data_IF_800024882191
#
_entry.id   IF_800024882191
#
_cell.length_a   1.000
_cell.length_b   1.000
_cell.length_c   1.000
_cell.angle_alpha   90.00
_cell.angle_beta   90.00
_cell.angle_gamma   90.00
#
_symmetry.space_group_name_H-M   'P 1'
#
loop_
_entity.id
_entity.type
_entity.pdbx_description
1 polymer ?
#
# COMPACT_ATOMS: atom_id res chain seq x y z
N UNK A 1 -5.54 -89.53 -25.55
CA UNK A 1 -4.62 -90.66 -25.97
C UNK A 1 -4.99 -91.71 -24.53
N UNK A 2 -5.02 -91.66 -23.38
CA UNK A 2 -5.38 -92.85 -22.60
C UNK A 2 -6.46 -93.33 -22.30
N UNK A 3 -7.52 -92.41 -22.40
CA UNK A 3 -8.97 -92.46 -22.13
C UNK A 3 -9.69 -93.09 -23.51
N UNK A 4 -9.03 -93.08 -24.66
CA UNK A 4 -9.03 -93.99 -25.55
C UNK A 4 -8.63 -95.40 -25.77
N UNK A 5 -7.50 -95.65 -25.00
CA UNK A 5 -6.93 -96.91 -24.85
C UNK A 5 -7.68 -98.04 -23.61
N UNK A 6 -8.27 -97.32 -22.79
CA UNK A 6 -9.21 -97.37 -21.59
C UNK A 6 -10.40 -98.33 -22.33
N UNK A 7 -10.95 -97.28 -23.20
CA UNK A 7 -12.27 -97.76 -23.68
C UNK A 7 -12.14 -98.99 -24.87
N UNK A 8 -10.91 -98.83 -25.46
CA UNK A 8 -10.79 -99.80 -26.54
C UNK A 8 -10.56 -101.19 -25.59
N UNK A 9 -10.03 -100.96 -24.68
CA UNK A 9 -9.37 -102.32 -23.56
C UNK A 9 -10.71 -103.11 -23.12
N UNK A 10 -11.52 -102.17 -22.41
CA UNK A 10 -13.31 -102.47 -21.90
C UNK A 10 -13.92 -103.06 -22.79
N UNK A 11 -13.73 -102.53 -24.23
CA UNK A 11 -14.56 -103.28 -25.26
C UNK A 11 -14.00 -104.01 -26.13
N UNK A 12 -12.69 -104.32 -26.12
CA UNK A 12 -12.30 -105.60 -26.00
C UNK A 12 -12.68 -107.03 -25.12
N UNK A 13 -12.50 -106.78 -23.85
CA UNK A 13 -12.61 -107.52 -22.82
C UNK A 13 -14.20 -107.89 -22.73
N UNK A 14 -15.23 -107.02 -23.22
CA UNK A 14 -16.69 -107.05 -23.31
C UNK A 14 -16.75 -108.39 -24.35
N UNK A 15 -15.95 -108.10 -25.64
CA UNK A 15 -16.10 -108.69 -26.72
C UNK A 15 -15.62 -110.44 -26.14
N UNK A 16 -15.02 -110.52 -25.93
CA UNK A 16 -14.16 -111.61 -25.36
C UNK A 16 -14.94 -112.07 -24.23
N UNK A 17 -15.73 -111.86 -23.40
CA UNK A 17 -16.72 -112.29 -22.37
C UNK A 17 -17.82 -112.86 -23.09
N UNK A 18 -18.34 -112.03 -24.08
CA UNK A 18 -19.34 -112.36 -24.85
C UNK A 18 -19.08 -113.81 -25.76
N UNK A 19 -17.97 -114.34 -26.35
CA UNK A 19 -17.73 -114.94 -26.99
C UNK A 19 -17.38 -116.47 -26.07
N UNK A 20 -17.26 -116.36 -24.57
CA UNK A 20 -16.67 -117.30 -23.96
C UNK A 20 -17.60 -117.67 -23.18
N UNK A 21 -19.05 -116.94 -22.97
CA UNK A 21 -20.38 -117.59 -22.80
C UNK A 21 -20.89 -118.16 -23.73
N UNK A 22 -20.99 -117.54 -25.15
CA UNK A 22 -21.35 -118.12 -26.28
C UNK A 22 -20.82 -119.99 -26.65
N UNK A 23 -19.91 -119.57 -26.56
CA UNK A 23 -18.78 -120.95 -26.58
C UNK A 23 -19.39 -122.20 -25.20
N UNK A 24 -20.03 -121.74 -23.89
CA UNK A 24 -20.52 -122.36 -22.95
C UNK A 24 -21.64 -122.53 -23.14
N UNK A 25 -22.59 -121.67 -23.70
CA UNK A 25 -23.72 -122.15 -24.33
C UNK A 25 -24.21 -123.06 -25.58
N UNK A 26 -23.09 -122.76 -26.16
CA UNK A 26 -23.47 -124.22 -27.13
C UNK A 26 -22.66 -125.42 -26.96
N UNK A 27 -21.68 -125.64 -25.79
CA UNK A 27 -21.87 -127.07 -25.42
C UNK A 27 -22.90 -127.83 -24.24
N UNK A 28 -23.67 -127.57 -24.30
CA UNK A 28 -24.63 -128.33 -23.31
C UNK A 28 -24.38 -128.59 -21.73
N UNK A 29 -23.65 -127.65 -21.41
CA UNK A 29 -22.81 -127.72 -20.51
C UNK A 29 -23.49 -127.86 -18.95
N UNK A 30 -23.12 -128.74 -18.07
CA UNK A 30 -23.80 -128.94 -16.83
C UNK A 30 -24.03 -127.76 -15.60
N UNK A 31 -24.73 -128.01 -14.63
CA UNK A 31 -25.04 -126.80 -13.93
C UNK A 31 -23.96 -126.21 -13.13
N UNK A 32 -23.02 -126.72 -13.26
CA UNK A 32 -21.38 -126.48 -12.78
C UNK A 32 -20.74 -125.49 -13.60
N UNK A 33 -20.60 -125.46 -14.86
CA UNK A 33 -20.48 -124.73 -16.24
C UNK A 33 -20.93 -123.53 -16.67
N UNK A 34 -21.83 -123.67 -16.02
CA UNK A 34 -23.20 -122.84 -16.35
C UNK A 34 -22.57 -121.70 -14.77
N UNK A 35 -22.50 -122.17 -13.65
CA UNK A 35 -22.26 -121.29 -12.47
C UNK A 35 -20.62 -120.64 -12.40
N UNK A 36 -19.92 -121.40 -13.29
CA UNK A 36 -18.27 -120.72 -13.68
C UNK A 36 -18.77 -120.30 -14.40
N UNK A 37 -19.30 -119.76 -15.67
CA UNK A 37 -19.59 -118.80 -16.37
C UNK A 37 -20.06 -117.40 -15.90
N UNK A 38 -20.89 -117.88 -14.97
CA UNK A 38 -21.68 -116.82 -14.28
C UNK A 38 -20.58 -115.91 -13.17
N UNK A 39 -20.01 -116.29 -12.82
CA UNK A 39 -19.09 -116.50 -11.07
C UNK A 39 -17.79 -115.58 -12.14
N UNK A 40 -17.80 -115.67 -13.55
CA UNK A 40 -16.34 -115.04 -14.26
C UNK A 40 -16.95 -113.82 -14.53
N UNK A 41 -17.98 -114.10 -15.21
CA UNK A 41 -18.91 -112.66 -15.74
C UNK A 41 -19.30 -111.39 -14.15
N UNK A 42 -19.59 -112.31 -13.25
CA UNK A 42 -19.73 -111.32 -11.91
C UNK A 42 -18.37 -110.89 -12.09
N UNK A 43 -17.15 -111.45 -11.40
CA UNK A 43 -16.09 -110.98 -11.30
C UNK A 43 -15.29 -109.58 -12.20
N UNK A 44 -15.63 -110.22 -13.77
CA UNK A 44 -15.49 -109.36 -14.74
C UNK A 44 -15.93 -108.13 -14.95
N UNK A 45 -17.52 -108.34 -14.38
CA UNK A 45 -18.51 -106.58 -14.04
C UNK A 45 -18.15 -106.20 -12.53
N UNK A 46 -17.69 -106.58 -12.10
CA UNK A 46 -17.43 -105.75 -10.80
C UNK A 46 -15.91 -105.43 -10.35
N UNK A 47 -14.65 -106.13 -11.38
CA UNK A 47 -13.67 -105.41 -12.00
C UNK A 47 -13.85 -104.21 -12.97
N UNK A 48 -14.79 -103.89 -14.03
CA UNK A 48 -14.57 -103.08 -14.95
C UNK A 48 -15.54 -101.76 -14.09
N UNK A 49 -16.19 -101.78 -13.12
CA UNK A 49 -17.00 -101.25 -12.80
C UNK A 49 -16.44 -100.60 -11.50
N UNK A 50 -15.66 -101.07 -10.13
CA UNK A 50 -13.97 -101.16 -9.99
C UNK A 50 -13.12 -99.97 -10.98
N UNK A 51 -12.63 -100.44 -11.92
CA UNK A 51 -11.73 -99.66 -12.50
C UNK A 51 -12.54 -98.29 -13.21
N UNK A 52 -13.78 -98.05 -13.36
CA UNK A 52 -14.73 -96.98 -14.11
C UNK A 52 -14.86 -95.81 -12.73
N UNK A 53 -14.98 -96.71 -11.55
CA UNK A 53 -15.22 -95.45 -9.94
C UNK A 53 -13.81 -95.09 -9.69
N UNK A 54 -12.53 -95.84 -9.92
CA UNK A 54 -11.39 -95.35 -9.52
C UNK A 54 -10.71 -94.26 -10.57
N UNK A 55 -11.13 -94.84 -11.70
CA UNK A 55 -10.79 -93.95 -12.88
C UNK A 55 -11.59 -92.21 -13.05
N UNK A 56 -12.46 -92.76 -12.38
CA UNK A 56 -13.77 -91.44 -11.82
C UNK A 56 -13.30 -90.36 -10.58
N UNK A 57 -12.72 -90.98 -9.61
CA UNK A 57 -12.24 -90.87 -8.69
C UNK A 57 -11.26 -89.84 -8.60
N UNK A 58 -9.83 -90.68 -9.46
CA UNK A 58 -8.59 -90.08 -9.90
C UNK A 58 -8.66 -89.03 -10.93
N UNK A 59 -9.84 -88.82 -11.70
CA UNK A 59 -10.27 -87.82 -12.32
C UNK A 59 -10.66 -86.39 -11.90
N UNK A 60 -11.72 -86.99 -10.87
CA UNK A 60 -12.42 -85.90 -10.25
C UNK A 60 -12.35 -85.17 -8.99
N UNK A 61 -11.14 -86.02 -8.44
CA UNK A 61 -10.65 -85.54 -7.30
C UNK A 61 -9.61 -84.44 -7.23
N UNK A 62 -8.52 -84.74 -8.45
CA UNK A 62 -7.47 -83.09 -8.27
C UNK A 62 -8.31 -82.67 -9.60
N UNK A 63 -9.72 -82.41 -10.28
CA UNK A 63 -9.94 -81.45 -10.85
C UNK A 63 -11.02 -80.32 -9.78
N UNK A 64 -11.46 -81.15 -8.68
CA UNK A 64 -12.13 -80.47 -7.73
C UNK A 64 -11.29 -79.86 -6.82
N UNK A 65 -10.48 -80.56 -6.35
CA UNK A 65 -9.27 -79.70 -5.84
C UNK A 65 -8.49 -78.46 -6.39
N UNK A 66 -7.86 -78.75 -7.37
CA UNK A 66 -7.51 -77.92 -8.13
C UNK A 66 -8.52 -76.30 -8.52
N UNK A 67 -9.70 -76.84 -8.66
CA UNK A 67 -10.68 -75.94 -8.98
C UNK A 67 -11.35 -74.73 -7.82
N UNK A 68 -12.02 -76.10 -6.89
CA UNK A 68 -12.47 -75.47 -5.45
C UNK A 68 -11.71 -75.10 -4.59
N UNK A 69 -10.59 -75.76 -4.22
CA UNK A 69 -9.74 -74.75 -3.34
C UNK A 69 -9.32 -73.30 -3.62
N UNK A 70 -9.06 -72.82 -4.73
CA UNK A 70 -8.61 -71.46 -5.41
C UNK A 70 -9.76 -70.55 -5.35
N UNK A 71 -11.15 -71.08 -6.25
CA UNK A 71 -11.88 -70.50 -5.67
C UNK A 71 -12.49 -70.17 -4.63
N UNK A 72 -12.57 -71.13 -3.24
CA UNK A 72 -12.85 -70.66 -2.03
C UNK A 72 -12.00 -69.54 -1.51
N UNK A 73 -10.41 -69.21 -1.45
CA UNK A 73 -9.60 -68.56 -1.30
C UNK A 73 -10.08 -67.18 -1.86
N UNK A 74 -10.45 -67.21 -3.65
CA UNK A 74 -10.36 -65.75 -4.09
C UNK A 74 -12.02 -65.24 -3.51
N UNK A 75 -13.04 -66.16 -3.06
CA UNK A 75 -14.00 -65.66 -2.11
C UNK A 75 -14.03 -65.25 -1.10
N UNK A 76 -12.80 -65.53 -0.51
CA UNK A 76 -12.63 -65.31 0.96
C UNK A 76 -11.42 -64.10 0.92
N UNK A 77 -10.38 -63.68 -0.16
CA UNK A 77 -9.83 -62.62 -0.39
C UNK A 77 -10.88 -61.34 -0.91
N UNK A 78 -12.15 -61.64 -1.70
CA UNK A 78 -13.21 -60.65 -1.97
C UNK A 78 -13.76 -60.45 -0.78
N UNK A 79 -14.00 -61.02 -0.01
CA UNK A 79 -15.11 -61.28 1.41
C UNK A 79 -14.11 -59.67 2.14
N UNK A 80 -13.16 -60.55 2.28
CA UNK A 80 -12.45 -59.32 2.97
C UNK A 80 -11.84 -57.98 2.50
N UNK A 81 -11.46 -57.54 1.23
CA UNK A 81 -11.61 -56.33 0.42
C UNK A 81 -12.69 -55.84 0.57
N UNK A 82 -13.94 -56.73 0.25
CA UNK A 82 -15.36 -56.24 0.47
C UNK A 82 -15.23 -55.25 1.97
N UNK A 83 -14.50 -56.02 3.25
CA UNK A 83 -14.81 -55.30 4.45
C UNK A 83 -14.00 -54.17 4.73
N UNK A 84 -13.28 -54.06 3.77
CA UNK A 84 -12.53 -52.85 3.82
C UNK A 84 -10.82 -53.58 3.88
N UNK A 85 -10.40 -54.54 4.42
CA UNK A 85 -9.37 -54.93 4.72
C UNK A 85 -7.94 -55.40 3.29
N UNK A 86 -7.48 -53.88 3.22
CA UNK A 86 -6.48 -54.07 1.80
C UNK A 86 -5.21 -54.24 2.23
N UNK A 87 -4.64 -54.84 3.58
CA UNK A 87 -3.60 -55.62 3.91
C UNK A 87 -3.35 -56.96 3.43
N UNK A 88 -4.08 -57.12 2.52
CA UNK A 88 -3.73 -58.79 2.42
C UNK A 88 -2.58 -59.13 0.95
N UNK A 89 -1.83 -59.67 1.55
CA UNK A 89 -0.87 -60.40 -0.15
C UNK A 89 -1.95 -61.43 -0.89
N UNK A 90 -2.34 -61.21 -1.92
CA UNK A 90 -2.68 -62.16 -2.60
C UNK A 90 -1.86 -63.05 -3.46
N UNK A 91 -1.17 -64.58 -2.95
CA UNK A 91 -0.39 -65.20 -3.24
C UNK A 91 -1.08 -66.17 -4.95
N UNK A 92 -0.52 -65.78 -5.89
CA UNK A 92 -0.49 -66.01 -7.03
C UNK A 92 0.52 -66.95 -7.87
N UNK A 93 0.16 -68.28 -7.93
CA UNK A 93 0.92 -69.65 -8.32
C UNK A 93 -0.01 -70.50 -9.05
N UNK A 94 0.45 -71.24 -10.05
CA UNK A 94 -0.12 -71.97 -11.25
C UNK A 94 -0.56 -70.85 -12.63
N UNK A 95 -1.27 -71.82 -13.63
CA UNK A 95 -0.79 -70.79 -14.66
C UNK A 95 -2.25 -71.17 -15.35
N UNK A 96 -2.97 -72.00 -14.58
CA UNK A 96 -4.56 -72.51 -15.12
C UNK A 96 -5.74 -71.01 -15.01
N UNK A 97 -6.89 -71.11 -15.19
CA UNK A 97 -7.91 -70.41 -15.05
C UNK A 97 -7.80 -69.77 -13.55
N UNK A 98 -7.61 -70.37 -12.36
CA UNK A 98 -7.69 -70.34 -11.49
C UNK A 98 -6.94 -69.28 -11.03
N UNK A 99 -5.82 -69.25 -11.26
CA UNK A 99 -4.24 -68.50 -11.34
C UNK A 99 -4.44 -67.11 -12.01
N UNK A 100 -5.40 -67.08 -13.21
CA UNK A 100 -5.83 -65.71 -13.83
C UNK A 100 -6.94 -65.46 -13.14
N UNK A 101 -7.38 -65.55 -12.27
CA UNK A 101 -8.43 -65.16 -11.32
C UNK A 101 -7.87 -64.72 -10.28
N UNK A 102 -7.19 -65.34 -9.31
CA UNK A 102 -5.97 -64.99 -8.39
C UNK A 102 -4.77 -64.01 -8.92
N UNK A 103 -4.60 -63.44 -9.60
CA UNK A 103 -4.12 -62.80 -10.41
C UNK A 103 -4.83 -60.68 -10.87
N UNK A 104 -5.98 -61.78 -11.11
CA UNK A 104 -6.74 -60.34 -11.27
C UNK A 104 -7.21 -59.43 -10.00
N UNK A 105 -7.29 -60.84 -8.96
CA UNK A 105 -7.79 -59.99 -7.57
C UNK A 105 -6.77 -59.57 -7.22
N UNK A 106 -5.68 -59.90 -7.54
CA UNK A 106 -4.50 -59.50 -6.57
C UNK A 106 -3.65 -57.96 -7.21
N UNK A 107 -4.09 -58.06 -8.45
CA UNK A 107 -4.24 -56.55 -9.48
C UNK A 107 -5.37 -55.40 -9.31
N UNK A 108 -6.51 -56.15 -8.77
CA UNK A 108 -7.83 -55.58 -8.47
C UNK A 108 -7.27 -54.57 -6.69
N UNK A 109 -6.64 -55.60 -6.10
CA UNK A 109 -6.76 -55.16 -4.39
C UNK A 109 -5.31 -54.28 -4.20
N UNK A 110 -4.17 -54.38 -5.30
CA UNK A 110 -2.96 -53.60 -5.57
C UNK A 110 -3.73 -52.01 -5.83
N UNK A 111 -4.57 -51.76 -6.74
CA UNK A 111 -5.03 -51.21 -7.79
C UNK A 111 -6.15 -49.98 -6.15
N UNK A 112 -6.61 -50.68 -5.68
CA UNK A 112 -7.46 -50.05 -4.89
C UNK A 112 -6.68 -49.78 -3.21
N UNK A 113 -5.17 -50.08 -3.62
CA UNK A 113 -4.41 -49.85 -2.40
C UNK A 113 -4.07 -48.75 -2.22
N UNK A 114 -3.53 -48.42 -3.61
CA UNK A 114 -2.53 -47.29 -4.19
C UNK A 114 -3.90 -46.31 -4.44
N UNK A 115 -4.92 -46.24 -4.61
CA UNK A 115 -5.91 -45.32 -4.75
C UNK A 115 -6.68 -44.86 -3.45
N UNK A 116 -6.85 -46.09 -2.16
CA UNK A 116 -7.13 -45.75 -1.30
C UNK A 116 -5.66 -44.75 -0.53
N UNK A 117 -4.71 -45.40 -0.36
CA UNK A 117 -3.45 -44.78 -0.22
C UNK A 117 -3.27 -43.02 -0.40
N UNK A 118 -3.83 -42.94 -1.77
CA UNK A 118 -3.68 -41.42 -2.49
C UNK A 118 -4.41 -40.55 -2.09
N UNK A 119 -5.77 -41.00 -1.47
CA UNK A 119 -6.91 -40.38 -0.70
C UNK A 119 -7.26 -39.69 0.08
N UNK A 120 -5.94 -40.94 1.15
CA UNK A 120 -5.50 -40.71 2.51
C UNK A 120 -4.63 -39.34 2.52
N UNK A 121 -3.33 -39.92 1.70
CA UNK A 121 -2.49 -38.63 1.68
C UNK A 121 -3.12 -37.51 0.98
N UNK A 122 -3.96 -37.32 -0.13
CA UNK A 122 -4.31 -36.32 -0.60
C UNK A 122 -5.25 -35.66 0.08
N UNK A 123 -6.35 -36.34 1.43
CA UNK A 123 -6.78 -35.52 2.52
C UNK A 123 -5.91 -35.18 3.86
N UNK A 124 -4.58 -35.78 3.97
CA UNK A 124 -4.06 -35.00 4.82
C UNK A 124 -3.39 -33.57 4.65
N UNK A 125 -2.56 -33.75 3.02
CA UNK A 125 -2.56 -32.28 2.61
C UNK A 125 -3.96 -31.28 2.75
N UNK A 126 -4.97 -31.49 2.03
CA UNK A 126 -5.76 -30.77 2.12
C UNK A 126 -6.15 -30.01 3.65
N UNK A 127 -6.39 -30.82 4.18
CA UNK A 127 -6.20 -30.48 5.82
C UNK A 127 -4.53 -29.40 6.43
N UNK A 128 -3.62 -30.32 5.58
CA UNK A 128 -2.34 -28.97 6.35
C UNK A 128 -2.49 -28.22 5.59
N UNK A 129 -2.51 -27.65 4.30
CA UNK A 129 -3.00 -26.27 3.72
C UNK A 129 -3.97 -25.80 4.38
N UNK A 130 -4.85 -26.72 4.54
CA UNK A 130 -6.06 -25.45 5.05
C UNK A 130 -5.95 -24.73 6.57
N UNK A 131 -5.10 -25.84 7.41
CA UNK A 131 -4.51 -24.72 8.51
C UNK A 131 -3.54 -23.57 8.43
N UNK A 132 -3.34 -23.61 7.18
CA UNK A 132 -1.99 -23.12 6.71
C UNK A 132 -3.03 -21.40 6.08
N UNK A 133 -3.90 -21.95 5.73
CA UNK A 133 -4.73 -21.29 5.05
C UNK A 133 -5.44 -20.05 6.35
N UNK A 134 -5.95 -21.00 7.12
CA UNK A 134 -6.33 -20.31 8.61
C UNK A 134 -5.53 -19.42 8.94
N UNK A 135 -4.02 -19.84 8.93
CA UNK A 135 -3.23 -18.94 10.21
C UNK A 135 -3.01 -17.85 9.14
N UNK A 136 -3.16 -17.49 7.71
CA UNK A 136 -2.92 -16.40 7.28
C UNK A 136 -3.91 -15.43 6.71
N UNK A 137 -5.08 -16.34 7.04
CA UNK A 137 -6.67 -15.59 7.34
C UNK A 137 -6.28 -14.58 8.84
N UNK A 138 -5.79 -14.80 9.25
CA UNK A 138 -6.00 -14.70 10.51
C UNK A 138 -4.80 -13.52 10.64
N UNK A 139 -4.20 -13.47 9.75
CA UNK A 139 -2.83 -12.32 9.94
C UNK A 139 -3.39 -11.31 9.10
N UNK A 140 -4.08 -11.35 7.98
CA UNK A 140 -5.05 -10.74 7.03
C UNK A 140 -5.72 -9.97 7.86
N UNK A 141 -6.62 -10.66 8.51
CA UNK A 141 -7.69 -9.92 9.47
C UNK A 141 -7.00 -9.07 10.28
N UNK A 142 -5.68 -9.16 11.36
CA UNK A 142 -5.21 -8.20 12.04
C UNK A 142 -4.74 -7.01 10.97
N UNK A 143 -3.87 -7.27 9.64
CA UNK A 143 -3.69 -6.14 8.88
C UNK A 143 -4.61 -5.38 9.13
N UNK A 144 -6.12 -6.03 8.71
CA UNK A 144 -6.69 -5.38 7.51
C UNK A 144 -7.16 -4.09 9.12
N UNK A 145 -7.29 -5.12 10.07
CA UNK A 145 -7.70 -3.88 11.22
C UNK A 145 -6.79 -3.21 11.96
N UNK A 146 -6.00 -3.28 11.60
CA UNK A 146 -4.22 -2.17 12.23
C UNK A 146 -4.65 -0.97 10.87
N UNK A 147 -4.87 -1.32 9.79
CA UNK A 147 -4.92 -0.41 8.70
C UNK A 147 -6.74 0.46 8.40
N UNK A 148 -8.03 -0.61 9.07
CA UNK A 148 -8.80 0.31 9.28
C UNK A 148 -8.56 1.65 10.50
N UNK A 149 -7.47 0.81 11.68
CA UNK A 149 -7.01 2.09 12.87
C UNK A 149 -6.28 3.45 12.29
N UNK A 150 -5.48 2.85 10.99
CA UNK A 150 -4.65 4.22 10.36
C UNK A 150 -5.48 5.11 9.47
N UNK A 151 -6.26 3.96 9.43
CA UNK A 151 -7.16 5.21 8.38
C UNK A 151 -7.86 5.89 9.30
N UNK A 152 -8.42 5.91 10.28
CA UNK A 152 -9.16 6.39 10.97
C UNK A 152 -8.75 7.72 11.53
N UNK A 153 -7.12 7.06 11.95
CA UNK A 153 -6.06 8.04 12.34
C UNK A 153 -5.52 9.29 11.49
N UNK A 154 -5.71 8.78 10.50
CA UNK A 154 -5.26 9.70 8.79
C UNK A 154 -6.53 10.84 8.87
N UNK A 155 -7.60 10.30 8.42
CA UNK A 155 -8.70 10.75 8.56
C UNK A 155 -9.15 11.92 9.29
N UNK A 156 -8.65 11.49 10.71
CA UNK A 156 -9.00 12.83 11.40
C UNK A 156 -8.01 13.80 11.06
N UNK A 157 -6.49 13.58 11.05
CA UNK A 157 -5.51 14.15 10.72
C UNK A 157 -6.08 14.94 9.17
N UNK A 158 -6.69 14.51 8.63
CA UNK A 158 -6.97 15.23 7.15
C UNK A 158 -8.06 16.54 7.83
N UNK A 159 -8.96 16.22 8.23
CA UNK A 159 -10.16 17.16 8.63
C UNK A 159 -9.33 18.31 10.01
N UNK A 160 -8.32 17.79 10.46
CA UNK A 160 -7.82 18.87 11.44
C UNK A 160 -6.84 19.99 10.33
N UNK A 161 -6.42 19.13 9.57
CA UNK A 161 -5.39 20.13 7.88
C UNK A 161 -6.51 20.88 7.37
N UNK A 162 -7.57 20.03 6.96
CA UNK A 162 -8.90 21.03 6.70
C UNK A 162 -9.31 21.90 6.57
N UNK A 163 -9.50 22.16 8.36
CA UNK A 163 -10.14 23.36 9.11
C UNK A 163 -8.67 24.56 8.99
N UNK A 164 -7.04 23.78 9.43
CA UNK A 164 -6.12 24.89 9.21
C UNK A 164 -6.56 25.34 7.95
N UNK A 165 -6.38 24.64 7.11
CA UNK A 165 -6.19 25.20 5.74
C UNK A 165 -7.22 26.08 5.42
N UNK A 166 -8.41 26.19 5.42
CA UNK A 166 -9.36 26.63 5.67
C UNK A 166 -9.21 27.72 6.40
N UNK A 167 -8.94 27.87 7.60
CA UNK A 167 -8.55 28.67 8.90
C UNK A 167 -7.62 30.21 7.89
N UNK A 168 -6.37 29.31 7.67
CA UNK A 168 -5.37 30.22 6.85
C UNK A 168 -5.65 30.98 5.40
N UNK A 169 -6.62 30.72 4.61
CA UNK A 169 -7.79 30.85 3.63
C UNK A 169 -8.28 32.55 3.87
N UNK A 170 -9.13 32.47 5.32
CA UNK A 170 -9.61 33.46 5.97
C UNK A 170 -8.60 34.42 6.49
N UNK A 171 -7.33 34.02 7.12
CA UNK A 171 -6.88 34.75 7.82
C UNK A 171 -6.09 35.49 6.45
N UNK A 172 -5.71 34.92 5.42
CA UNK A 172 -5.17 35.27 4.48
C UNK A 172 -6.34 36.67 3.54
N UNK A 173 -7.37 36.11 3.57
CA UNK A 173 -8.55 37.09 3.07
C UNK A 173 -8.72 38.37 4.16
N UNK A 174 -8.78 37.87 5.39
CA UNK A 174 -8.48 39.34 6.30
C UNK A 174 -7.07 40.79 6.40
N UNK A 175 -6.04 39.88 6.20
CA UNK A 175 -4.72 40.08 6.48
C UNK A 175 -4.56 41.39 5.17
N UNK A 176 -4.88 40.53 3.86
CA UNK A 176 -5.17 41.71 2.52
C UNK A 176 -5.99 42.64 2.73
N UNK A 177 -7.27 42.74 3.57
CA UNK A 177 -8.15 43.40 3.32
C UNK A 177 -7.31 45.02 4.67
N UNK A 178 -6.79 44.15 5.69
CA UNK A 178 -5.96 44.80 6.58
C UNK A 178 -5.01 45.93 6.19
N UNK A 179 -3.75 44.79 4.96
CA UNK A 179 -3.07 45.47 4.23
C UNK A 179 -3.57 46.75 3.29
N UNK A 180 -4.89 46.59 2.85
CA UNK A 180 -5.04 47.55 1.76
C UNK A 180 -5.91 49.06 2.56
N UNK A 181 -6.20 48.35 3.91
CA UNK A 181 -6.65 49.98 4.51
C UNK A 181 -5.67 50.38 5.05
N UNK A 182 -4.60 49.69 5.58
CA UNK A 182 -3.33 50.64 6.16
C UNK A 182 -2.63 51.33 4.86
N UNK A 183 -2.44 50.96 3.61
CA UNK A 183 -1.89 51.27 2.40
C UNK A 183 -3.03 52.72 2.36
N UNK A 184 -4.25 52.54 2.04
CA UNK A 184 -5.14 53.80 2.40
C UNK A 184 -4.66 54.79 3.38
N UNK A 185 -4.44 54.66 4.71
CA UNK A 185 -3.94 55.23 5.61
C UNK A 185 -2.87 55.91 5.33
N UNK A 186 -1.79 55.28 4.89
CA UNK A 186 -0.39 55.55 4.46
C UNK A 186 -0.54 56.47 3.06
N UNK A 187 -1.17 56.37 2.14
CA UNK A 187 -1.65 57.39 0.99
C UNK A 187 -2.45 58.78 1.58
N UNK A 188 -3.26 58.63 2.45
CA UNK A 188 -3.90 59.92 2.71
C UNK A 188 -2.43 60.35 4.09
N UNK A 189 -1.89 60.04 4.66
CA UNK A 189 -0.85 60.69 5.28
C UNK A 189 0.17 61.12 4.51
N UNK A 190 0.97 60.70 3.11
CA UNK A 190 1.75 61.27 2.05
C UNK A 190 1.11 62.58 1.80
N UNK A 191 -0.62 62.55 0.93
CA UNK A 191 -0.79 63.55 1.06
C UNK A 191 -1.43 64.99 1.78
N UNK A 192 -0.85 64.82 3.57
CA UNK A 192 -0.99 65.35 4.25
C UNK A 192 0.23 65.78 4.21
N UNK A 193 1.54 65.42 4.29
CA UNK A 193 2.38 65.40 3.97
C UNK A 193 3.05 66.40 2.97
N UNK A 194 2.47 66.53 1.45
CA UNK A 194 2.13 67.01 0.77
C UNK A 194 1.78 68.66 0.90
N UNK A 195 0.90 68.92 1.74
CA UNK A 195 0.06 69.93 1.91
C UNK A 195 0.99 70.49 2.92
N UNK A 196 1.80 69.88 3.93
CA UNK A 196 2.52 70.73 4.64
C UNK A 196 3.98 71.40 3.81
N UNK A 197 4.60 70.21 3.07
CA UNK A 197 5.26 70.96 2.16
C UNK A 197 4.82 72.13 1.25
N UNK A 198 3.92 72.07 0.70
CA UNK A 198 3.34 73.74 0.02
C UNK A 198 3.15 74.93 0.75
N UNK A 199 2.86 74.56 2.22
CA UNK A 199 2.64 75.25 2.89
C UNK A 199 3.86 76.44 3.83
N UNK A 200 4.88 75.43 3.72
CA UNK A 200 6.64 75.67 4.10
C UNK A 200 6.86 76.38 2.78
N UNK A 201 6.73 75.72 1.27
CA UNK A 201 7.45 76.75 0.58
C UNK A 201 6.45 77.80 0.34
N UNK A 202 5.05 78.03 0.80
CA UNK A 202 4.26 79.35 0.46
C UNK A 202 5.09 80.21 1.87
N UNK A 203 5.39 79.73 2.87
CA UNK A 203 5.90 80.56 4.28
C UNK A 203 7.40 81.11 3.93
N UNK A 204 8.25 80.29 3.32
CA UNK A 204 9.52 80.49 2.61
C UNK A 204 9.51 81.83 1.30
N UNK A 205 8.67 81.93 0.12
CA UNK A 205 7.84 82.55 -0.27
C UNK A 205 7.62 84.38 -0.07
N UNK A 206 7.13 84.07 1.47
CA UNK A 206 6.30 85.32 2.17
C UNK A 206 7.63 85.92 2.98
N UNK A 207 8.44 85.15 3.70
CA UNK A 207 9.17 85.49 4.42
C UNK A 207 10.89 86.67 3.31
N UNK A 208 10.86 85.55 2.23
CA UNK A 208 11.37 86.86 0.95
C UNK A 208 10.86 87.92 0.83
N UNK A 209 9.49 87.69 0.38
CA UNK A 209 9.31 89.63 0.09
C UNK A 209 9.12 90.39 1.46
N UNK A 210 8.85 89.95 2.54
CA UNK A 210 9.34 90.73 3.48
C UNK A 210 10.48 90.87 3.91
N UNK A 211 11.84 90.18 3.55
CA UNK A 211 13.10 90.12 3.60
C UNK A 211 13.37 91.95 2.62
N UNK A 212 12.63 91.50 1.38
CA UNK A 212 12.86 92.42 0.50
C UNK A 212 12.28 93.95 0.79
N UNK A 213 11.04 93.94 1.73
CA UNK A 213 10.10 94.93 2.15
C UNK A 213 11.19 95.67 3.23
N UNK A 214 12.26 95.36 4.20
CA UNK A 214 12.68 95.24 5.45
C UNK A 214 13.75 95.95 4.63
N UNK A 215 14.72 95.48 3.33
CA UNK A 215 15.43 95.95 2.82
C UNK A 215 15.37 97.74 2.38
N UNK A 216 14.37 97.70 1.58
CA UNK A 216 13.58 98.37 1.79
C UNK A 216 13.39 99.44 2.57
N UNK A 217 13.18 99.57 3.88
CA UNK A 217 12.76 100.31 4.72
C UNK A 217 14.52 100.56 5.51
N UNK A 218 15.37 100.28 5.49
CA UNK A 218 17.20 99.85 5.93
C UNK A 218 16.99 101.37 4.93
N UNK A 219 16.61 101.24 3.84
CA UNK A 219 17.25 102.03 2.51
C UNK A 219 16.32 103.39 2.93
N UNK A 220 15.09 103.42 3.16
CA UNK A 220 14.44 104.41 3.49
C UNK A 220 15.15 105.36 4.83
N UNK A 221 15.63 104.91 5.58
CA UNK A 221 15.76 104.99 7.17
C UNK A 221 17.40 105.39 6.67
N UNK A 222 17.78 105.15 5.98
CA UNK A 222 19.39 105.41 5.49
C UNK A 222 18.94 106.90 4.75
N UNK A 223 18.18 107.39 3.80
CA UNK A 223 17.55 108.40 2.92
C UNK A 223 17.50 109.46 4.74
N UNK A 224 16.32 109.26 4.86
CA UNK A 224 16.26 109.57 6.04
C UNK A 224 17.19 110.51 6.91
N UNK A 225 18.06 109.73 7.76
CA UNK A 225 19.46 110.03 8.33
C UNK A 225 20.36 111.12 7.77
N UNK A 226 20.57 110.79 6.40
CA UNK A 226 21.48 111.89 5.61
C UNK A 226 20.61 112.81 5.50
N UNK A 227 19.21 112.77 5.04
CA UNK A 227 18.65 114.75 4.71
C UNK A 227 18.26 115.06 6.07
N UNK A 228 18.22 114.66 7.57
CA UNK A 228 18.22 115.32 8.38
C UNK A 228 19.72 115.29 8.91
N UNK A 229 20.70 114.89 8.51
CA UNK A 229 22.19 115.52 8.60
C UNK A 229 22.37 116.23 7.85
N UNK A 230 21.98 116.53 6.93
CA UNK A 230 22.09 117.84 5.39
C UNK A 230 21.67 119.45 6.62
N UNK A 231 20.13 118.93 6.98
CA UNK A 231 19.31 119.72 7.09
C UNK A 231 19.79 119.74 8.90
N UNK A 232 20.72 119.34 9.64
CA UNK A 232 21.31 119.95 10.75
C UNK A 232 22.56 120.63 10.62
N UNK A 233 22.84 120.09 9.21
CA UNK A 233 24.20 120.68 8.44
C UNK A 233 23.82 122.78 7.86
N UNK A 234 22.37 122.59 7.47
CA UNK A 234 21.85 123.97 6.91
C UNK A 234 21.30 124.64 8.18
N UNK A 235 21.13 124.13 9.00
CA UNK A 235 20.49 125.05 10.89
C UNK A 235 21.90 125.31 10.90
N UNK A 236 23.24 124.53 11.03
CA UNK A 236 23.71 125.45 11.97
C UNK A 236 24.58 126.56 11.21
N UNK A 237 24.40 126.36 9.74
CA UNK A 237 24.75 127.62 8.70
C UNK A 237 23.47 128.72 9.19
N UNK A 238 22.63 128.42 9.16
CA UNK A 238 21.66 129.27 9.82
C UNK A 238 21.96 130.07 10.57
N UNK A 239 22.75 130.21 11.64
CA UNK A 239 23.09 130.78 13.20
C UNK A 239 22.07 130.25 14.31
N UNK A 240 21.89 131.45 14.63
CA UNK A 240 20.90 131.11 15.87
C UNK A 240 18.95 131.50 15.75
N UNK A 241 19.03 131.84 14.32
CA UNK A 241 17.22 131.41 13.58
C UNK A 241 17.53 130.05 13.07
N UNK A 242 18.62 129.55 13.18
CA UNK A 242 18.09 127.42 13.30
C UNK A 242 18.33 126.88 14.06
N UNK A 243 18.35 127.09 15.29
CA UNK A 243 18.49 126.75 16.75
C UNK A 243 17.37 125.78 16.65
N UNK A 244 16.19 125.98 16.72
CA UNK A 244 14.69 125.13 16.47
C UNK A 244 15.20 123.98 15.31
N UNK A 245 15.22 124.21 14.14
CA UNK A 245 15.43 123.34 13.36
C UNK A 245 16.56 122.26 13.26
N UNK A 246 17.15 122.58 14.05
CA UNK A 246 18.60 121.83 14.10
C UNK A 246 18.28 120.59 15.57
N UNK A 247 17.64 121.23 16.57
CA UNK A 247 17.04 119.95 17.40
C UNK A 247 16.14 118.99 16.66
N UNK A 248 15.09 119.71 15.76
CA UNK A 248 13.87 118.61 14.86
C UNK A 248 15.09 117.53 13.76
N UNK A 249 16.09 118.05 13.43
CA UNK A 249 17.00 117.31 12.64
C UNK A 249 17.53 116.43 13.29
N UNK A 250 18.36 116.82 14.64
CA UNK A 250 18.74 115.73 15.26
C UNK A 250 17.60 114.76 16.14
N UNK A 251 16.69 115.00 16.26
CA UNK A 251 15.59 114.02 16.85
C UNK A 251 14.97 113.28 15.70
N UNK A 252 14.76 113.78 14.17
CA UNK A 252 14.81 112.81 13.22
C UNK A 252 15.83 111.74 12.69
N UNK A 253 17.17 112.18 12.97
CA UNK A 253 18.31 111.64 13.05
C UNK A 253 17.86 110.12 13.48
N UNK A 254 18.24 110.55 14.97
CA UNK A 254 18.16 109.63 16.29
C UNK A 254 16.72 108.95 15.94
N UNK A 255 15.64 109.41 15.24
CA UNK A 255 14.81 108.44 14.66
C UNK A 255 15.09 107.56 13.67
N UNK A 256 16.07 108.22 12.61
CA UNK A 256 16.13 107.07 11.56
C UNK A 256 16.97 106.23 11.60
N UNK A 257 18.01 106.38 12.69
CA UNK A 257 19.37 105.45 13.14
C UNK A 257 18.56 104.29 13.88
N UNK A 258 17.36 104.49 15.06
CA UNK A 258 16.38 103.59 15.79
C UNK A 258 15.78 102.72 14.35
N UNK A 259 15.00 103.14 13.46
CA UNK A 259 14.79 102.65 12.53
C UNK A 259 15.48 101.38 12.01
N UNK A 260 16.35 102.18 11.14
CA UNK A 260 17.81 100.91 10.66
C UNK A 260 17.81 100.24 11.68
N UNK A 261 18.00 99.92 13.18
CA UNK A 261 18.44 99.50 13.86
C UNK A 261 17.60 98.21 14.22
N UNK A 262 16.01 98.45 13.98
CA UNK A 262 14.83 97.97 14.36
C UNK A 262 14.87 97.11 12.87
N UNK A 263 15.30 97.58 11.82
CA UNK A 263 15.18 96.91 10.42
C UNK A 263 15.95 95.66 10.52
N UNK A 264 17.21 96.24 11.23
CA UNK A 264 18.11 94.83 11.18
C UNK A 264 17.70 93.83 12.07
N UNK A 265 17.40 94.15 13.02
CA UNK A 265 16.74 93.26 13.94
C UNK A 265 15.93 91.99 13.41
N UNK A 266 15.08 92.82 12.50
CA UNK A 266 13.70 92.20 12.14
C UNK A 266 14.57 91.39 10.48
N UNK A 267 15.67 91.56 10.14
CA UNK A 267 15.78 91.04 9.00
C UNK A 267 16.74 89.86 9.73
N UNK A 268 17.43 89.63 10.69
CA UNK A 268 18.08 88.89 10.87
C UNK A 268 16.94 87.75 12.06
N UNK A 269 15.77 87.95 12.43
CA UNK A 269 14.51 87.39 13.12
C UNK A 269 14.44 86.80 11.91
N UNK A 270 13.79 87.13 11.01
CA UNK A 270 13.31 86.75 9.13
C UNK A 270 14.54 85.64 8.53
N UNK A 271 15.79 85.99 8.81
CA UNK A 271 16.99 84.89 7.97
C UNK A 271 16.60 83.84 9.10
N UNK A 272 17.02 83.66 10.14
CA UNK A 272 16.43 82.79 11.25
C UNK A 272 15.33 82.26 10.87
N UNK A 273 14.39 82.61 10.93
CA UNK A 273 12.81 82.02 10.39
C UNK A 273 13.08 81.24 9.17
N UNK A 274 13.59 81.64 7.75
CA UNK A 274 13.67 80.83 6.61
C UNK A 274 14.76 80.31 7.05
N UNK A 275 16.12 80.05 7.67
CA UNK A 275 16.41 78.78 7.94
C UNK A 275 15.84 77.76 8.85
N UNK A 276 15.14 78.14 9.41
CA UNK A 276 14.03 76.50 10.17
C UNK A 276 13.39 76.46 9.17
N UNK A 277 12.60 77.14 8.48
CA UNK A 277 11.84 76.92 7.14
C UNK A 277 12.11 75.76 6.08
N UNK A 278 13.70 75.98 5.98
CA UNK A 278 14.02 75.30 4.89
C UNK A 278 14.88 74.18 5.84
N UNK A 279 15.27 74.03 6.78
CA UNK A 279 15.26 72.76 7.46
C UNK A 279 13.86 71.80 7.71
N UNK A 280 12.82 72.60 7.86
CA UNK A 280 11.49 71.79 8.10
C UNK A 280 10.84 70.87 6.80
N UNK A 281 11.22 72.34 5.88
CA UNK A 281 10.89 71.34 4.60
C UNK A 281 11.56 70.15 4.06
N UNK A 282 13.02 69.60 4.02
CA UNK A 282 13.69 68.94 4.24
C UNK A 282 13.38 67.94 4.86
N UNK A 283 13.20 68.21 6.12
CA UNK A 283 12.61 67.01 7.01
C UNK A 283 10.97 66.31 6.45
N UNK A 284 10.19 67.33 6.03
CA UNK A 284 8.72 66.77 6.13
C UNK A 284 8.61 66.26 4.36
N UNK A 285 9.50 66.82 3.32
CA UNK A 285 10.07 65.99 1.89
C UNK A 285 10.60 64.59 2.57
N UNK A 286 11.95 64.46 3.47
CA UNK A 286 11.90 63.15 3.79
C UNK A 286 10.97 62.04 4.09
N UNK A 287 9.93 62.58 5.04
CA UNK A 287 9.18 61.83 5.64
C UNK A 287 7.78 61.58 4.17
N UNK A 288 7.97 62.48 3.76
CA UNK A 288 7.16 62.07 2.06
C UNK A 288 7.55 60.99 1.87
N UNK A 289 9.02 60.86 1.41
CA UNK A 289 9.55 60.01 0.88
C UNK A 289 9.27 58.45 1.34
N UNK A 290 9.44 58.41 2.76
CA UNK A 290 9.03 57.56 3.79
C UNK A 290 7.74 56.65 3.63
N UNK A 291 6.41 57.67 3.39
CA UNK A 291 5.53 57.15 3.05
C UNK A 291 5.31 56.61 1.98
N UNK A 292 5.46 57.46 0.67
CA UNK A 292 5.69 56.35 -0.54
C UNK A 292 6.28 55.14 -0.36
N UNK A 293 7.40 54.58 0.28
CA UNK A 293 8.49 53.70 0.74
C UNK A 293 7.14 52.49 1.50
N UNK A 294 6.36 53.01 1.96
CA UNK A 294 5.50 52.39 2.96
C UNK A 294 4.40 51.54 2.16
N UNK A 295 3.78 52.65 1.06
CA UNK A 295 3.01 52.22 0.57
C UNK A 295 3.02 50.83 -0.18
N UNK A 296 4.75 51.39 -1.26
CA UNK A 296 4.83 50.19 -1.83
C UNK A 296 4.98 48.89 -0.77
N UNK A 297 5.75 49.19 0.12
CA UNK A 297 5.86 47.73 1.13
C UNK A 297 4.61 47.05 1.52
N UNK A 298 3.78 47.92 1.51
CA UNK A 298 2.04 47.45 1.71
C UNK A 298 1.52 46.62 0.66
N UNK A 299 2.02 47.22 -0.45
CA UNK A 299 1.59 46.66 -2.24
C UNK A 299 2.28 45.35 -2.02
N UNK A 300 3.67 44.98 -1.43
CA UNK A 300 3.52 43.55 -1.81
C UNK A 300 3.68 43.01 -0.70
N UNK A 301 3.19 43.27 0.64
CA UNK A 301 2.47 42.34 1.64
C UNK A 301 1.22 42.19 1.05
N UNK A 302 0.30 42.99 0.33
CA UNK A 302 -0.98 42.11 -0.32
C UNK A 302 -0.85 41.07 -1.10
N UNK A 303 0.57 41.29 -2.21
CA UNK A 303 0.54 40.53 -3.43
C UNK A 303 0.97 39.00 -2.17
N UNK A 304 2.03 39.01 -1.69
CA UNK A 304 2.06 37.57 -0.84
C UNK A 304 1.20 37.21 -0.38
N UNK A 305 0.06 37.61 0.40
CA UNK A 305 -1.21 37.70 1.03
C UNK A 305 -1.69 36.70 -0.04
N UNK A 306 -2.30 37.18 -1.10
CA UNK A 306 -2.72 37.09 -2.15
C UNK A 306 -2.67 35.49 -2.96
N UNK A 307 -0.98 35.43 -2.89
CA UNK A 307 -0.32 34.04 -3.22
C UNK A 307 -0.62 33.19 -2.05
N UNK A 308 -0.41 33.74 -0.91
CA UNK A 308 -0.96 32.71 0.11
C UNK A 308 -2.62 32.17 0.12
N UNK A 309 -3.14 32.99 -0.28
CA UNK A 309 -4.81 32.48 -0.50
C UNK A 309 -4.99 31.50 -1.22
N UNK A 310 -4.13 31.92 -2.50
CA UNK A 310 -4.26 30.72 -3.75
C UNK A 310 -3.53 30.11 -3.27
N UNK A 311 -2.55 29.66 -2.58
CA UNK A 311 -2.45 28.45 -2.32
C UNK A 311 -2.51 27.44 -1.46
N UNK A 312 -3.45 28.27 -0.58
CA UNK A 312 -3.88 27.40 0.56
C UNK A 312 -5.64 27.45 -0.40
N UNK A 313 -6.03 27.84 -1.34
CA UNK A 313 -7.26 27.10 -1.98
C UNK A 313 -7.03 25.89 -3.08
N UNK A 314 -5.47 25.84 -3.37
CA UNK A 314 -4.93 24.50 -4.11
C UNK A 314 -4.33 23.54 -2.65
N UNK A 315 -4.10 23.53 -1.83
CA UNK A 315 -3.57 23.08 -0.73
C UNK A 315 -5.49 22.15 -0.55
N UNK A 316 -5.94 22.61 -0.37
CA UNK A 316 -8.15 22.58 0.21
C UNK A 316 -8.35 21.90 -1.26
N UNK A 317 -7.95 21.71 -2.40
CA UNK A 317 -8.53 20.80 -3.39
C UNK A 317 -7.69 19.77 -3.72
N UNK A 318 -6.07 19.79 -2.74
CA UNK A 318 -5.60 19.02 -2.98
C UNK A 318 -5.81 17.46 -1.96
N UNK A 319 -6.55 18.40 -0.46
CA UNK A 319 -7.04 17.56 0.69
C UNK A 319 -7.87 16.49 0.08
N UNK A 320 -9.37 17.73 -0.73
CA UNK A 320 -10.66 17.10 -0.92
C UNK A 320 -10.31 15.77 -2.19
N UNK A 321 -9.06 15.77 -2.93
CA UNK A 321 -8.02 14.37 -3.22
C UNK A 321 -7.95 13.51 -2.57
N UNK A 322 -7.18 13.36 -1.45
CA UNK A 322 -6.76 12.58 -0.74
C UNK A 322 -7.71 12.24 0.06
N UNK A 323 -8.94 12.52 1.08
CA UNK A 323 -9.65 12.26 1.00
C UNK A 323 -10.48 11.67 0.48
N UNK A 324 -10.97 11.64 -0.89
CA UNK A 324 -11.61 10.75 -1.90
C UNK A 324 -10.43 9.45 -1.92
N UNK A 325 -9.53 9.40 -1.59
CA UNK A 325 -8.36 8.15 -1.79
C UNK A 325 -8.82 7.15 -0.76
N UNK A 326 -9.22 8.03 0.89
CA UNK A 326 -9.38 7.23 1.59
C UNK A 326 -10.58 6.74 1.94
N UNK A 327 -11.10 7.08 1.44
CA UNK A 327 -12.69 6.58 0.67
C UNK A 327 -12.52 5.48 -0.06
N UNK A 328 -11.70 5.63 -0.77
CA UNK A 328 -11.44 4.10 -1.48
C UNK A 328 -10.56 3.03 -0.69
N UNK A 329 -9.77 3.35 0.29
CA UNK A 329 -9.20 2.28 0.90
C UNK A 329 -9.99 1.62 2.05
N UNK A 330 -10.96 3.12 2.54
CA UNK A 330 -12.18 2.61 3.40
C UNK A 330 -12.82 1.55 2.64
N UNK A 331 -13.14 1.19 1.89
CA UNK A 331 -14.10 0.28 0.75
C UNK A 331 -12.55 -0.59 0.63
N UNK A 332 -11.51 -1.10 0.34
CA UNK A 332 -10.83 -1.78 0.22
C UNK A 332 -10.71 -2.55 1.23
N UNK A 333 -10.87 -1.83 2.66
CA UNK A 333 -10.18 -2.46 4.01
C UNK A 333 -11.81 -3.69 3.89
N UNK A 334 -12.84 -2.46 4.01
CA UNK A 334 -14.08 -3.31 4.04
C UNK A 334 -14.12 -4.87 3.19
N UNK A 335 -13.91 -4.78 1.96
CA UNK A 335 -14.14 -5.43 1.00
C UNK A 335 -12.85 -7.21 1.63
N UNK A 336 -11.56 -6.70 2.48
CA UNK A 336 -10.63 -7.41 2.38
C UNK A 336 -11.71 -8.11 4.04
N UNK A 337 -12.13 -7.39 4.98
CA UNK A 337 -12.85 -8.08 5.92
C UNK A 337 -13.66 -9.43 5.54
N UNK A 338 -14.40 -8.60 4.64
CA UNK A 338 -15.12 -9.76 4.02
C UNK A 338 -14.90 -10.73 3.07
N UNK A 339 -13.65 -10.87 2.59
CA UNK A 339 -13.00 -11.81 1.58
C UNK A 339 -12.46 -12.77 2.94
N UNK A 340 -11.71 -12.44 4.28
CA UNK A 340 -11.14 -13.02 5.31
C UNK A 340 -12.51 -14.05 5.75
N UNK A 341 -13.46 -13.32 5.83
CA UNK A 341 -14.62 -14.04 6.47
C UNK A 341 -14.76 -15.21 5.14
N UNK A 342 -15.40 -14.87 4.08
CA UNK A 342 -15.89 -15.50 3.43
C UNK A 342 -14.42 -16.85 3.26
N UNK A 343 -13.23 -16.69 3.21
CA UNK A 343 -12.24 -17.67 3.47
C UNK A 343 -11.72 -18.45 4.43
N UNK A 344 -12.37 -17.73 5.38
CA UNK A 344 -12.59 -18.34 6.83
C UNK A 344 -13.66 -19.50 6.50
N UNK A 345 -14.65 -19.73 6.15
CA UNK A 345 -15.81 -20.19 5.55
C UNK A 345 -15.48 -21.72 4.51
N UNK A 346 -14.83 -20.76 3.91
CA UNK A 346 -14.66 -21.84 3.12
C UNK A 346 -13.33 -22.94 3.05
N UNK A 347 -12.23 -22.46 4.14
CA UNK A 347 -11.38 -23.20 4.83
C UNK A 347 -11.53 -23.88 5.59
N UNK A 348 -12.94 -23.71 6.81
CA UNK A 348 -13.60 -24.73 7.38
C UNK A 348 -14.64 -25.78 7.00
N UNK A 349 -14.94 -25.53 5.28
CA UNK A 349 -15.60 -26.46 4.21
C UNK A 349 -14.42 -27.43 4.15
N UNK A 350 -13.21 -26.74 3.42
CA UNK A 350 -12.44 -27.57 3.25
C UNK A 350 -11.81 -28.58 4.02
N UNK A 351 -11.65 -28.35 5.90
CA UNK A 351 -11.38 -28.91 6.79
C UNK A 351 -12.19 -30.46 6.49
N UNK A 352 -13.76 -29.76 7.11
CA UNK A 352 -14.94 -30.51 6.77
C UNK A 352 -14.81 -32.00 5.67
N UNK A 353 -14.75 -31.27 4.35
CA UNK A 353 -14.48 -32.35 3.70
C UNK A 353 -13.09 -32.85 3.53
N UNK A 354 -12.38 -32.58 4.29
CA UNK A 354 -10.86 -33.58 4.45
C UNK A 354 -11.28 -34.37 5.58
N UNK A 355 -11.73 -34.25 6.46
CA UNK A 355 -12.31 -35.38 7.45
C UNK A 355 -12.93 -36.37 7.12
N UNK A 356 -14.14 -35.84 6.81
CA UNK A 356 -14.90 -36.56 5.39
C UNK A 356 -14.42 -37.68 4.82
N UNK A 357 -13.36 -37.39 4.16
CA UNK A 357 -12.63 -38.73 2.97
C UNK A 357 -12.08 -39.42 4.10
N UNK A 358 -11.01 -38.88 5.50
CA UNK A 358 -10.52 -39.20 6.29
C UNK A 358 -11.34 -40.59 7.12
N UNK A 359 -12.42 -39.88 7.27
CA UNK A 359 -13.05 -41.26 8.12
C UNK A 359 -13.90 -42.06 6.99
N UNK A 360 -14.33 -41.98 5.38
CA UNK A 360 -14.51 -43.18 4.40
C UNK A 360 -13.21 -43.78 4.57
N UNK A 361 -12.13 -43.48 4.44
CA UNK A 361 -11.29 -44.29 4.37
C UNK A 361 -10.67 -44.72 5.43
N UNK A 362 -10.90 -44.55 6.37
CA UNK A 362 -10.46 -45.44 8.14
C UNK A 362 -11.66 -46.80 8.09
N UNK A 363 -12.41 -46.94 6.91
CA UNK A 363 -13.30 -48.01 6.93
C UNK A 363 -12.26 -49.00 6.36
N UNK A 364 -11.05 -48.71 5.45
CA UNK A 364 -10.39 -49.15 4.37
C UNK A 364 -8.65 -49.57 5.38
N UNK A 365 -8.62 -50.98 5.77
CA UNK A 365 -7.52 -51.13 6.14
C UNK A 365 -6.30 -51.25 4.88
N UNK A 366 -5.40 -50.01 5.31
CA UNK A 366 -4.35 -50.02 4.48
C UNK A 366 -3.02 -50.90 5.31
N UNK A 367 -2.30 -51.06 4.37
CA UNK A 367 -0.84 -51.43 4.76
C UNK A 367 -0.16 -50.46 5.96
N UNK A 368 -0.03 -50.18 6.72
CA UNK A 368 0.76 -49.01 7.55
C UNK A 368 1.97 -49.07 6.85
N UNK A 369 2.06 -48.22 6.06
CA UNK A 369 3.39 -48.22 5.52
C UNK A 369 4.29 -47.48 6.32
N UNK A 370 5.25 -48.63 6.98
CA UNK A 370 6.33 -48.47 7.71
C UNK A 370 7.72 -48.02 6.88
N UNK A 371 7.14 -47.10 5.62
CA UNK A 371 7.98 -45.81 5.43
C UNK A 371 7.17 -44.47 5.58
N UNK A 372 6.80 -44.44 7.01
CA UNK A 372 6.83 -43.69 7.80
C UNK A 372 8.16 -42.85 8.16
N UNK A 373 9.23 -42.97 7.22
CA UNK A 373 10.10 -42.07 7.33
C UNK A 373 9.49 -40.93 8.39
N UNK A 374 9.29 -41.01 9.31
CA UNK A 374 9.20 -39.45 10.40
C UNK A 374 10.21 -38.63 9.89
N UNK A 375 9.63 -37.44 8.69
CA UNK A 375 9.98 -35.90 8.50
C UNK A 375 10.73 -35.62 9.94
N UNK A 376 11.86 -35.86 9.69
CA UNK A 376 12.67 -34.82 10.72
C UNK A 376 11.34 -33.71 11.30
N UNK A 377 10.82 -34.12 12.60
CA UNK A 377 10.05 -32.27 13.03
C UNK A 377 11.29 -31.41 13.08
N UNK A 378 10.61 -30.36 11.97
CA UNK A 378 11.72 -28.99 12.63
C UNK A 378 12.19 -28.97 14.01
N UNK A 379 13.50 -29.64 14.08
CA UNK A 379 14.36 -28.82 15.22
C UNK A 379 14.33 -27.85 15.26
N UNK A 380 12.89 -27.37 16.13
CA UNK A 380 13.28 -25.53 16.72
C UNK A 380 14.62 -26.26 17.27
N UNK A 381 15.87 -25.73 16.79
CA UNK A 381 16.81 -25.32 17.30
C UNK A 381 16.52 -24.50 18.78
N UNK A 382 17.02 -25.32 19.58
CA UNK A 382 16.90 -24.73 21.20
C UNK A 382 18.17 -24.13 20.83
N UNK A 383 17.86 -22.54 20.62
CA UNK A 383 18.18 -21.69 20.61
C UNK A 383 18.01 -21.49 22.09
N UNK A 384 19.27 -22.07 22.83
CA UNK A 384 20.09 -21.81 24.07
C UNK A 384 19.88 -20.11 24.24
N UNK A 385 19.34 -20.22 25.23
CA UNK A 385 18.96 -18.27 25.24
C UNK A 385 19.91 -17.83 25.26
N UNK A 386 20.32 -17.03 23.81
CA UNK A 386 21.74 -15.95 23.85
C UNK A 386 21.22 -15.14 24.85
N UNK A 387 21.90 -14.60 26.05
CA UNK A 387 21.66 -13.24 26.39
C UNK A 387 21.89 -12.33 25.07
N UNK A 388 20.99 -11.22 25.98
CA UNK A 388 21.22 -9.94 24.56
C UNK A 388 22.40 -9.64 24.58
N UNK A 389 23.74 -9.43 23.53
CA UNK A 389 24.35 -8.44 23.41
C UNK A 389 24.10 -7.37 23.21
N UNK A 390 24.40 -6.11 23.59
CA UNK A 390 23.90 -4.95 22.71
C UNK A 390 24.43 -4.98 22.14
N UNK A 391 23.18 -4.15 21.25
CA UNK A 391 23.85 -3.90 19.65
C UNK A 391 24.62 -2.58 19.73
N UNK A 392 25.63 -2.64 19.40
CA UNK A 392 26.98 -1.74 18.99
C UNK A 392 26.56 -0.81 17.29
N UNK A 393 25.90 0.12 17.70
CA UNK A 393 25.88 1.07 16.57
C UNK A 393 27.21 0.98 16.00
N UNK A 394 27.18 0.82 14.68
CA UNK A 394 28.43 0.98 13.38
C UNK A 394 27.67 2.26 13.01
N UNK A 395 28.04 4.03 12.73
CA UNK A 395 27.70 4.68 12.24
C UNK A 395 28.18 4.24 10.73
N UNK A 396 26.75 4.11 9.50
CA UNK A 396 26.93 4.31 8.32
C UNK A 396 28.48 4.61 7.47
N UNK A 397 28.92 3.90 7.24
CA UNK A 397 30.01 4.06 5.92
C UNK A 397 29.13 4.90 4.91
N UNK A 398 29.47 5.80 4.58
CA UNK A 398 29.32 6.57 3.72
C UNK A 398 28.98 6.22 2.04
N UNK A 399 27.89 6.38 1.88
CA UNK A 399 27.73 6.26 0.28
C UNK A 399 28.35 7.21 -0.64
N UNK A 400 29.44 6.70 -1.59
CA UNK A 400 29.53 6.93 -2.64
C UNK A 400 28.96 7.94 -3.15
N UNK A 401 29.54 9.14 -3.63
CA UNK A 401 28.89 10.63 -3.67
C UNK A 401 29.32 10.67 -5.49
N UNK A 402 27.47 10.36 -6.11
CA UNK A 402 27.36 9.88 -7.46
C UNK A 402 28.02 11.23 -8.32
N UNK A 403 28.77 10.98 -9.43
CA UNK A 403 29.51 11.81 -10.40
C UNK A 403 28.08 12.79 -10.98
N UNK A 404 28.23 14.11 -10.37
CA UNK A 404 27.60 15.76 -11.01
C UNK A 404 28.48 15.56 -12.49
N UNK A 405 27.37 15.36 -13.39
CA UNK A 405 27.77 15.73 -15.33
C UNK A 405 27.37 17.21 -15.37
N UNK A 406 27.99 17.75 -16.12
CA UNK A 406 27.58 18.98 -16.15
C UNK A 406 26.34 19.33 -17.14
N UNK A 407 25.77 20.90 -17.41
CA UNK A 407 24.09 21.05 -18.17
C UNK A 407 24.60 20.73 -19.71
N UNK A 408 24.09 20.09 -20.40
CA UNK A 408 24.10 19.95 -22.34
C UNK A 408 23.62 21.67 -22.56
N UNK A 409 24.56 22.07 -23.39
CA UNK A 409 24.19 22.94 -24.56
C UNK A 409 22.77 23.05 -25.39
N UNK A 410 22.25 24.22 -26.04
CA UNK A 410 20.73 24.00 -26.63
C UNK A 410 21.66 23.36 -27.76
N UNK A 411 20.73 22.31 -28.79
CA UNK A 411 21.15 22.11 -30.35
C UNK A 411 19.29 22.58 -30.38
N UNK A 412 19.55 23.72 -31.08
CA UNK A 412 18.33 23.52 -32.25
C UNK A 412 18.76 22.99 -33.45
N UNK A 413 17.23 23.12 -34.29
CA UNK A 413 17.55 22.32 -35.46
C UNK A 413 16.79 21.34 -36.16
N UNK A 414 15.15 21.40 -36.60
CA UNK A 414 15.07 20.82 -37.52
C UNK A 414 14.72 19.04 -37.58
N UNK A 415 13.47 19.13 -37.53
CA UNK A 415 12.94 17.70 -38.12
C UNK A 415 11.73 18.31 -39.33
N UNK A 416 12.17 18.36 -40.61
CA UNK A 416 11.46 17.44 -41.76
C UNK A 416 11.41 16.25 -42.70
N UNK A 417 10.14 16.07 -42.84
CA UNK A 417 10.20 14.63 -43.61
C UNK A 417 10.74 13.30 -43.75
N UNK A 418 9.91 12.31 -42.98
CA UNK A 418 9.32 11.20 -43.90
C UNK A 418 8.09 10.60 -43.38
#
# INVERSE_FOLDING_TARGET
MAIAAILALLGGLGAWQLQAVADVAAANAGPEAVRAAVRSAQVLLLGVTAVVVTFAFVLCYPLTVAIVKPVRVAARIATRVAAGDLTLKVRTGGTDEAAQLMRALADMTSNLRTVMGGVVQGAHTVNATSAQIVQGNLDLSQRTEEQASTLEETASSIEELTATVSQNADHARQASQLAADASAVARRGGEAVDQVVQTMDEIQDASKKITEIIAVIDGIAFQTNILALNAAVEAARAGDQGRGFAVVAAEVRSLAQRSAGAAREIKDLIGASVEKVSIGSTLVDAAGHTMVEVVLSFEKVSALIAEIAQASQEQSSGIGQVNTAIGQMERAVQQNASLVDEAGRATEAMNAQAAALLQIASRFRLQASSGAARAPAPRVADAAAASPQPIRYRPAAALPSAPVSAPAAPRGGEWTEF
#
